data_IF_599286113178
#
_entry.id   IF_599286113178
#
_cell.length_a   1.000
_cell.length_b   1.000
_cell.length_c   1.000
_cell.angle_alpha   90.00
_cell.angle_beta   90.00
_cell.angle_gamma   90.00
#
_symmetry.space_group_name_H-M   'P 1'
#
loop_
_entity.id
_entity.type
_entity.pdbx_description
1 polymer ?
#
# COMPACT_ATOMS: atom_id res chain seq x y z
N UNK A 1 21.34 8.11 0.71
CA UNK A 1 19.67 8.23 0.87
C UNK A 1 19.46 8.24 -1.12
N UNK A 2 19.21 7.50 -0.90
CA UNK A 2 17.92 7.83 -2.74
C UNK A 2 17.13 8.21 -2.77
N UNK A 3 16.34 8.74 -1.71
CA UNK A 3 14.35 9.34 -1.28
C UNK A 3 14.50 10.47 -0.69
N UNK A 4 15.52 11.22 -0.69
CA UNK A 4 15.38 12.54 -0.22
C UNK A 4 14.66 13.32 -0.35
N UNK A 5 13.88 14.05 0.19
CA UNK A 5 12.32 15.39 0.45
C UNK A 5 11.44 14.41 -0.52
N UNK A 6 11.86 13.09 -1.20
CA UNK A 6 10.62 12.59 -1.51
C UNK A 6 9.42 11.86 -0.39
N UNK A 7 8.18 11.92 -0.49
CA UNK A 7 7.11 11.21 0.38
C UNK A 7 5.92 10.09 -0.02
N UNK A 8 6.08 9.20 0.56
CA UNK A 8 5.31 8.17 0.12
C UNK A 8 4.11 8.23 1.42
N UNK A 9 2.86 7.75 0.22
CA UNK A 9 1.12 7.30 1.18
C UNK A 9 1.49 5.80 1.71
N UNK A 10 1.24 5.59 2.37
CA UNK A 10 0.54 4.25 3.21
C UNK A 10 -0.83 3.99 3.56
N UNK A 11 -2.37 3.74 3.02
CA UNK A 11 -3.27 4.05 3.41
C UNK A 11 -3.26 2.29 4.06
N UNK A 12 -4.06 2.62 4.77
CA UNK A 12 -4.16 1.41 5.89
C UNK A 12 -5.76 1.61 6.88
N UNK A 13 -6.26 0.34 7.24
CA UNK A 13 -7.42 0.03 8.09
C UNK A 13 -6.87 -1.21 8.55
N UNK A 14 -7.77 -1.59 9.58
CA UNK A 14 -7.49 -2.81 10.47
C UNK A 14 -7.37 -3.77 9.96
N UNK A 15 -6.72 -4.74 10.21
CA UNK A 15 -6.15 -5.95 10.05
C UNK A 15 -4.88 -6.20 9.14
N UNK A 16 -4.28 -4.99 8.63
CA UNK A 16 -3.16 -5.08 7.81
C UNK A 16 -1.63 -6.17 8.38
N UNK A 17 -1.67 -6.82 7.36
CA UNK A 17 -0.12 -7.03 7.41
C UNK A 17 0.72 -6.72 8.57
N UNK A 18 1.11 -6.83 9.31
CA UNK A 18 2.24 -5.81 10.48
C UNK A 18 3.66 -5.81 9.97
N UNK A 19 3.84 -6.62 8.70
CA UNK A 19 5.57 -6.37 8.82
C UNK A 19 5.00 -5.64 7.24
N UNK A 20 4.19 -6.15 6.39
CA UNK A 20 4.06 -4.96 5.08
C UNK A 20 3.66 -3.44 5.17
N UNK A 21 3.45 -3.61 6.90
CA UNK A 21 3.41 -1.95 6.92
C UNK A 21 4.96 -1.27 7.28
N UNK A 22 5.28 -2.31 8.36
CA UNK A 22 6.56 -2.05 9.38
C UNK A 22 7.92 -1.61 8.38
N UNK A 23 8.26 -2.59 7.87
CA UNK A 23 9.37 -3.00 7.15
C UNK A 23 9.79 -1.64 5.93
N UNK A 24 8.71 -1.80 5.23
CA UNK A 24 8.66 -0.80 4.20
C UNK A 24 8.81 0.82 4.75
N UNK A 25 8.00 0.99 6.16
CA UNK A 25 8.21 2.49 6.57
C UNK A 25 9.54 2.62 7.13
N UNK A 26 10.26 1.35 7.79
CA UNK A 26 11.54 1.58 8.36
C UNK A 26 12.69 2.00 6.84
N UNK A 27 12.42 1.20 5.72
CA UNK A 27 13.36 1.27 4.94
C UNK A 27 12.99 2.33 3.93
N UNK A 28 11.87 2.73 3.87
CA UNK A 28 11.74 4.05 2.76
C UNK A 28 12.29 5.22 3.90
N UNK A 29 12.05 5.26 4.81
CA UNK A 29 12.83 6.58 5.92
C UNK A 29 14.39 6.76 5.92
N UNK A 30 14.78 5.07 5.92
CA UNK A 30 16.26 4.53 5.70
C UNK A 30 17.23 5.62 4.56
N UNK A 31 16.29 5.42 3.55
CA UNK A 31 16.51 6.15 2.19
C UNK A 31 16.55 7.97 2.07
N UNK A 32 15.58 8.08 3.17
CA UNK A 32 14.97 9.89 3.25
C UNK A 32 14.00 9.99 3.10
N UNK A 33 13.02 9.41 2.48
CA UNK A 33 11.75 9.30 2.38
C UNK A 33 10.74 9.92 3.46
N UNK A 34 10.09 10.76 3.23
CA UNK A 34 8.87 11.17 4.53
C UNK A 34 7.48 10.17 3.59
N UNK A 35 6.79 9.49 4.85
CA UNK A 35 5.77 8.52 4.90
C UNK A 35 4.91 9.10 5.52
N UNK A 36 3.50 8.65 5.09
CA UNK A 36 2.24 9.55 5.35
C UNK A 36 1.33 8.18 5.62
N UNK A 37 1.14 7.65 6.90
CA UNK A 37 -0.04 6.37 7.29
C UNK A 37 -1.10 6.79 6.63
N UNK A 38 -1.91 7.12 6.18
CA UNK A 38 -3.47 7.44 5.95
C UNK A 38 -3.97 6.20 6.60
N UNK A 39 -4.91 6.17 7.25
CA UNK A 39 -5.82 5.57 8.39
C UNK A 39 -7.37 5.73 7.60
N UNK A 40 -8.26 4.78 7.73
CA UNK A 40 -9.83 4.34 7.27
C UNK A 40 -10.00 3.64 8.22
N UNK A 41 -11.37 4.38 9.08
CA UNK A 41 -11.82 3.70 9.96
C UNK A 41 -13.25 2.89 9.51
N UNK A 42 -13.83 1.84 9.25
CA UNK A 42 -14.86 1.24 8.41
C UNK A 42 -16.04 1.57 9.56
N UNK A 43 -17.21 2.31 9.18
CA UNK A 43 -18.34 2.09 9.72
C UNK A 43 -18.83 1.11 9.82
N UNK A 44 -18.96 0.08 8.98
CA UNK A 44 -19.19 -1.45 8.95
C UNK A 44 -18.11 -2.15 8.70
N UNK A 45 -18.20 -3.33 9.35
CA UNK A 45 -17.12 -4.88 8.94
C UNK A 45 -18.11 -6.05 8.84
N UNK A 46 -17.97 -7.09 8.25
CA UNK A 46 -18.15 -8.33 8.49
C UNK A 46 -17.28 -8.90 9.94
N UNK A 47 -16.40 -8.21 10.40
CA UNK A 47 -15.54 -8.73 11.65
C UNK A 47 -15.92 -7.08 12.39
N UNK A 48 -16.75 -7.47 13.28
CA UNK A 48 -17.84 -6.24 13.88
C UNK A 48 -16.85 -6.29 15.26
N UNK A 49 -15.59 -6.99 15.92
CA UNK A 49 -14.73 -7.03 16.91
C UNK A 49 -13.77 -5.74 16.40
N UNK A 50 -13.94 -5.02 14.77
CA UNK A 50 -12.24 -3.91 14.73
C UNK A 50 -13.52 -2.70 14.46
N UNK A 51 -14.59 -3.01 14.75
CA UNK A 51 -15.05 -1.29 14.65
C UNK A 51 -15.16 -0.66 15.74
N UNK A 52 -14.61 0.83 16.03
CA UNK A 52 -14.75 1.74 16.86
C UNK A 52 -13.86 1.65 17.87
N UNK A 53 -12.46 0.48 16.97
CA UNK A 53 -11.08 0.11 17.71
C UNK A 53 -10.36 0.91 16.96
N UNK A 54 -9.20 1.22 17.84
CA UNK A 54 -8.05 1.70 17.19
C UNK A 54 -7.16 0.71 15.92
N UNK A 55 -6.92 1.25 14.54
CA UNK A 55 -6.15 0.46 13.51
C UNK A 55 -5.31 -0.32 14.16
N UNK A 56 -5.50 -1.26 13.80
CA UNK A 56 -3.99 -2.12 14.77
C UNK A 56 -4.38 -3.11 13.32
N UNK A 57 -2.88 -3.97 13.31
CA UNK A 57 -2.22 -4.73 12.29
C UNK A 57 -2.96 -6.14 12.88
N UNK A 58 -2.59 -7.22 12.14
CA UNK A 58 -3.19 -8.92 12.32
C UNK A 58 -2.87 -9.13 13.13
N UNK A 59 -1.31 -8.86 14.20
CA UNK A 59 -0.12 -9.28 14.94
C UNK A 59 -0.35 -8.16 16.25
N UNK A 60 -1.03 -7.31 16.41
CA UNK A 60 -1.45 -6.37 17.48
C UNK A 60 -0.63 -4.79 17.04
N UNK A 61 0.40 -4.83 16.28
CA UNK A 61 0.68 -3.75 15.53
C UNK A 61 -0.47 -2.41 15.70
N UNK A 62 -0.48 -1.32 16.46
CA UNK A 62 -1.01 -0.40 16.59
C UNK A 62 -0.77 1.25 16.08
N UNK A 63 -1.61 1.92 15.10
CA UNK A 63 -1.53 2.92 14.81
C UNK A 63 -1.84 3.83 15.40
N UNK A 64 -1.74 4.92 16.05
CA UNK A 64 0.13 5.12 15.51
C UNK A 64 0.65 4.08 16.24
N UNK A 65 1.93 3.90 15.99
CA UNK A 65 3.40 3.32 16.51
C UNK A 65 3.50 3.56 17.75
N UNK A 66 3.63 3.07 18.30
CA UNK A 66 4.10 3.31 19.75
C UNK A 66 5.76 3.57 19.85
N UNK A 67 6.28 2.24 18.92
CA UNK A 67 7.48 2.35 18.98
C UNK A 67 8.18 3.48 18.15
N UNK A 68 7.85 4.14 16.92
CA UNK A 68 8.39 4.77 16.29
C UNK A 68 7.76 6.29 16.77
N UNK A 69 6.97 6.40 17.19
CA UNK A 69 6.25 8.05 18.02
C UNK A 69 7.27 9.07 18.03
N UNK A 70 8.27 8.45 18.54
CA UNK A 70 9.82 9.47 19.32
C UNK A 70 10.25 9.90 18.09
N UNK A 71 10.85 8.98 17.41
CA UNK A 71 11.38 9.58 16.26
C UNK A 71 10.89 10.20 15.09
N UNK A 72 9.60 10.91 15.21
CA UNK A 72 8.79 11.48 14.26
C UNK A 72 9.39 11.05 12.36
N UNK A 73 9.38 9.59 12.32
CA UNK A 73 9.77 9.24 11.11
C UNK A 73 8.52 9.46 9.91
N UNK A 74 6.95 9.31 10.20
CA UNK A 74 6.08 9.33 9.40
C UNK A 74 5.19 10.58 10.33
N UNK A 75 3.95 10.85 9.60
CA UNK A 75 2.63 11.51 9.97
C UNK A 75 1.24 10.70 9.56
N UNK A 76 0.17 10.78 10.28
CA UNK A 76 -0.50 10.51 10.21
C UNK A 76 -1.60 11.00 9.83
N UNK A 77 -2.74 10.88 8.64
CA UNK A 77 -3.76 11.47 8.64
C UNK A 77 -5.09 10.65 7.83
N UNK A 78 -6.44 10.97 7.86
CA UNK A 78 -7.58 9.87 7.24
C UNK A 78 -7.03 10.19 5.80
N UNK A 79 -6.62 8.48 5.82
CA UNK A 79 -6.88 8.37 4.07
C UNK A 79 -7.58 8.83 3.18
N UNK A 80 -8.84 9.29 3.24
CA UNK A 80 -9.74 10.09 2.61
C UNK A 80 -9.29 11.54 2.15
N UNK A 81 -8.21 12.32 3.07
CA UNK A 81 -7.63 13.29 2.82
C UNK A 81 -6.41 13.08 1.93
N UNK A 82 -5.69 12.01 1.73
CA UNK A 82 -4.82 11.78 1.08
C UNK A 82 -4.80 12.81 -0.52
N UNK A 83 -4.11 13.42 -0.96
CA UNK A 83 -4.19 13.90 -2.10
C UNK A 83 -2.99 13.39 -3.00
N UNK A 84 -3.24 13.20 -4.15
CA UNK A 84 -1.98 12.54 -5.39
C UNK A 84 -0.97 13.66 -5.55
N UNK A 85 -1.25 15.15 -5.48
CA UNK A 85 -0.47 16.18 -5.95
C UNK A 85 0.60 15.77 -4.42
N UNK A 86 0.52 15.50 -3.31
CA UNK A 86 1.89 15.35 -1.93
C UNK A 86 2.11 14.29 -1.97
N UNK A 87 2.12 13.40 -3.25
CA UNK A 87 3.09 12.34 -2.81
C UNK A 87 3.77 11.93 -3.89
N UNK A 88 4.89 11.55 -3.77
CA UNK A 88 5.56 10.61 -5.03
C UNK A 88 5.26 9.29 -5.19
N UNK A 89 4.81 8.31 -4.05
CA UNK A 89 4.24 7.09 -4.35
C UNK A 89 3.45 6.72 -3.03
N UNK A 90 2.49 5.55 -3.88
CA UNK A 90 1.69 4.92 -2.73
C UNK A 90 2.44 3.53 -2.99
N UNK A 91 2.55 3.25 -1.21
CA UNK A 91 2.54 1.53 -0.84
C UNK A 91 1.43 1.20 0.10
N UNK A 92 0.54 0.25 -1.05
CA UNK A 92 -0.24 -0.56 0.06
C UNK A 92 -0.45 -2.20 0.88
N UNK A 93 0.11 -1.93 1.79
CA UNK A 93 -0.22 -3.16 2.52
C UNK A 93 -1.10 -3.95 2.56
N UNK A 94 -0.74 -5.50 2.55
CA UNK A 94 -1.74 -6.14 2.55
C UNK A 94 -2.46 -6.79 3.86
N UNK A 95 -3.02 -7.99 4.06
CA UNK A 95 -3.60 -8.36 5.23
C UNK A 95 -4.68 -8.40 4.91
N UNK A 96 -5.90 -8.11 5.67
CA UNK A 96 -7.33 -7.89 5.52
C UNK A 96 -7.57 -6.37 5.21
N UNK A 97 -6.81 -5.40 5.77
CA UNK A 97 -6.87 -4.34 5.40
C UNK A 97 -7.59 -3.62 4.13
N UNK A 98 -7.10 -3.93 2.65
CA UNK A 98 -7.40 -3.78 1.09
C UNK A 98 -9.05 -4.27 1.32
N UNK A 99 -9.83 -5.19 2.01
CA UNK A 99 -11.32 -5.41 1.81
C UNK A 99 -11.97 -4.18 2.20
N UNK A 100 -11.27 -3.89 3.29
CA UNK A 100 -11.98 -2.72 4.12
C UNK A 100 -11.74 -1.31 3.19
N UNK A 101 -10.64 -0.87 3.39
CA UNK A 101 -10.34 0.31 2.11
C UNK A 101 -10.78 0.39 0.98
N UNK A 102 -10.93 -0.75 0.24
CA UNK A 102 -11.55 -0.58 -0.92
C UNK A 102 -13.23 -0.13 -1.29
N UNK A 103 -13.55 -0.06 0.19
CA UNK A 103 -14.96 0.05 0.18
C UNK A 103 -14.77 1.80 0.21
N UNK A 104 -13.92 2.70 0.33
CA UNK A 104 -13.48 4.11 0.69
C UNK A 104 -13.56 4.99 -0.63
N UNK A 105 -14.32 5.33 -1.40
CA UNK A 105 -14.16 5.86 -2.79
C UNK A 105 -13.51 6.64 -2.92
N UNK A 106 -12.86 7.74 -1.74
CA UNK A 106 -12.35 8.74 -1.77
C UNK A 106 -10.24 7.60 -1.69
N UNK A 107 -10.52 7.21 -1.31
CA UNK A 107 -9.15 5.73 -0.99
C UNK A 107 -9.35 5.34 -2.79
N UNK A 108 -9.66 4.94 -3.54
CA UNK A 108 -9.89 4.31 -5.11
C UNK A 108 -9.77 5.50 -5.92
N UNK A 109 -10.34 6.84 -5.49
CA UNK A 109 -9.59 8.14 -6.04
C UNK A 109 -8.28 8.70 -6.07
N UNK A 110 -8.05 8.37 -5.37
CA UNK A 110 -6.21 8.30 -4.93
C UNK A 110 -5.65 7.70 -6.03
N UNK A 111 -5.88 6.19 -5.53
CA UNK A 111 -4.89 5.52 -5.91
C UNK A 111 -5.11 5.40 -8.01
N UNK A 112 -6.51 5.98 -8.07
CA UNK A 112 -6.24 5.69 -9.72
C UNK A 112 -5.86 7.31 -10.35
N UNK A 113 -5.44 8.56 -9.25
CA UNK A 113 -5.00 9.59 -9.70
C UNK A 113 -3.62 9.25 -9.53
N UNK A 114 -2.86 9.01 -8.56
CA UNK A 114 -1.58 8.26 -8.70
C UNK A 114 -0.76 7.73 -9.90
N UNK A 115 -1.63 6.63 -10.39
CA UNK A 115 -1.99 5.72 -11.71
C UNK A 115 -2.06 6.89 -12.79
N UNK A 116 -2.82 7.83 -13.02
CA UNK A 116 -3.07 8.52 -13.93
C UNK A 116 -1.63 9.42 -14.16
N UNK A 117 -1.14 9.99 -13.16
CA UNK A 117 -0.30 11.00 -12.92
C UNK A 117 0.74 10.13 -13.35
N UNK A 118 1.31 9.08 -13.15
CA UNK A 118 2.39 8.39 -13.61
C UNK A 118 3.29 8.16 -12.59
N UNK A 119 2.55 8.07 -10.95
CA UNK A 119 3.26 8.60 -10.04
C UNK A 119 3.36 6.22 -9.41
N UNK A 120 4.52 5.66 -9.01
CA UNK A 120 4.17 4.73 -8.04
C UNK A 120 3.38 4.30 -7.58
N UNK A 121 2.62 3.13 -7.79
CA UNK A 121 1.68 2.18 -6.91
C UNK A 121 2.31 0.87 -6.56
N UNK A 122 2.88 0.18 -5.39
CA UNK A 122 3.46 -0.55 -4.75
C UNK A 122 2.27 -1.44 -3.88
N UNK A 123 2.00 -2.67 -4.56
CA UNK A 123 0.92 -3.12 -3.87
C UNK A 123 1.40 -4.53 -3.13
N UNK A 124 1.62 -5.22 -2.39
CA UNK A 124 1.67 -6.28 -1.39
C UNK A 124 0.43 -7.18 -1.57
N UNK A 125 0.77 -8.76 -1.72
CA UNK A 125 -0.45 -9.65 -0.50
C UNK A 125 -1.93 -9.51 -1.17
N UNK A 126 -3.04 -8.93 -0.55
CA UNK A 126 -4.02 -8.68 -1.26
C UNK A 126 -4.58 -7.36 -1.21
N UNK A 127 -3.22 -6.43 -1.53
CA UNK A 127 -3.37 -4.96 -1.36
C UNK A 127 -3.77 -5.13 -3.08
N UNK A 128 -3.70 -6.10 -4.14
CA UNK A 128 -4.24 -5.66 -5.84
C UNK A 128 -5.24 -5.47 -5.31
N UNK A 129 -6.32 -6.13 -4.54
CA UNK A 129 -7.51 -5.53 -4.54
C UNK A 129 -7.91 -3.87 -4.77
N UNK A 130 -7.27 -3.22 -4.24
CA UNK A 130 -7.56 -2.18 -4.51
C UNK A 130 -7.41 -1.39 -5.56
N UNK A 131 -5.82 -2.11 -6.20
CA UNK A 131 -5.79 -1.56 -7.64
C UNK A 131 -6.89 -1.94 -8.87
N UNK A 132 -7.47 -3.22 -8.54
CA UNK A 132 -8.43 -4.17 -9.28
C UNK A 132 -9.55 -2.85 -9.19
N UNK A 133 -10.13 -2.39 -8.08
CA UNK A 133 -11.48 -1.43 -7.41
C UNK A 133 -11.44 -0.29 -7.80
N UNK A 134 -10.09 0.15 -7.74
CA UNK A 134 -9.67 1.57 -8.94
C UNK A 134 -9.59 1.79 -10.31
N UNK A 135 -9.73 0.58 -10.88
CA UNK A 135 -9.93 0.65 -11.95
C UNK A 135 -8.50 0.51 -13.08
N UNK A 136 -7.50 -0.09 -12.35
CA UNK A 136 -6.37 0.17 -13.00
C UNK A 136 -5.36 -1.02 -13.26
N UNK A 137 -6.48 -2.54 -13.24
CA UNK A 137 -5.46 -3.37 -13.27
C UNK A 137 -5.81 -4.25 -14.72
N UNK A 138 -6.31 -3.95 -15.03
CA UNK A 138 -6.76 -4.31 -16.43
C UNK A 138 -6.10 -4.49 -17.91
N UNK A 139 -5.09 -5.82 -17.94
CA UNK A 139 -4.16 -5.61 -18.83
C UNK A 139 -2.91 -5.19 -18.40
N UNK A 140 -2.63 -5.44 -17.15
CA UNK A 140 -1.47 -5.00 -16.68
C UNK A 140 -1.00 -6.68 -16.53
N UNK A 141 0.40 -6.54 -16.60
CA UNK A 141 1.15 -7.40 -15.54
C UNK A 141 1.18 -7.38 -13.92
N UNK A 142 0.78 -8.65 -13.16
CA UNK A 142 0.44 -8.44 -11.54
C UNK A 142 1.07 -9.73 -11.33
N UNK A 143 1.26 -9.67 -9.92
CA UNK A 143 1.45 -10.82 -9.51
C UNK A 143 0.45 -10.41 -7.85
N UNK A 144 -0.06 -11.51 -7.43
CA UNK A 144 -0.90 -11.39 -5.62
C UNK A 144 -0.41 -12.34 -5.14
N UNK A 145 -0.86 -12.52 -3.48
CA UNK A 145 -1.34 -13.18 -2.27
C UNK A 145 -1.42 -14.66 -3.57
N UNK A 146 -1.56 -15.99 -3.44
CA UNK A 146 -1.96 -16.97 -4.77
C UNK A 146 -3.71 -17.04 -4.02
N UNK A 147 -4.30 -16.74 -3.00
CA UNK A 147 -5.69 -16.54 -3.10
C UNK A 147 -6.29 -15.68 -3.84
N UNK A 148 -5.98 -14.90 -4.50
CA UNK A 148 -6.47 -13.63 -5.14
C UNK A 148 -5.80 -13.92 -6.76
N UNK A 149 -5.17 -14.77 -7.14
CA UNK A 149 -5.11 -15.02 -8.70
C UNK A 149 -6.65 -14.82 -9.01
N UNK A 150 -7.16 -15.59 -8.99
CA UNK A 150 -8.67 -15.57 -9.61
C UNK A 150 -9.28 -13.91 -9.95
N UNK A 151 -8.96 -13.20 -8.91
CA UNK A 151 -9.90 -11.89 -8.52
C UNK A 151 -9.28 -11.10 -9.61
N UNK A 152 -7.35 -11.26 -9.71
CA UNK A 152 -6.91 -10.75 -10.60
C UNK A 152 -6.49 -10.80 -12.11
N UNK A 153 -6.90 -12.12 -12.55
CA UNK A 153 -7.50 -12.43 -13.58
C UNK A 153 -8.86 -12.17 -14.05
N UNK A 154 -9.80 -12.02 -13.51
CA UNK A 154 -11.46 -11.58 -14.11
C UNK A 154 -11.31 -10.63 -13.81
N UNK A 155 -10.49 -9.86 -13.52
CA UNK A 155 -10.22 -8.08 -13.71
C UNK A 155 -9.86 -8.04 -14.43
N UNK A 156 -9.02 -8.86 -15.45
CA UNK A 156 -8.22 -8.95 -16.77
C UNK A 156 -7.21 -8.18 -16.61
N UNK A 157 -5.97 -8.41 -15.56
CA UNK A 157 -5.00 -8.86 -15.10
C UNK A 157 -4.38 -9.97 -15.96
N UNK A 158 -2.97 -9.96 -16.26
CA UNK A 158 -2.38 -10.77 -16.81
C UNK A 158 -1.26 -11.32 -15.53
N UNK A 159 -1.78 -12.56 -14.59
CA UNK A 159 -1.19 -12.88 -13.43
C UNK A 159 0.35 -13.58 -13.84
N UNK A 160 1.25 -13.13 -12.90
CA UNK A 160 2.20 -14.35 -12.58
C UNK A 160 3.26 -14.65 -11.20
N UNK A 161 3.22 -15.35 -11.46
CA UNK A 161 3.97 -16.13 -9.86
C UNK A 161 5.27 -15.60 -9.18
N UNK A 162 5.84 -14.15 -9.37
CA UNK A 162 7.21 -13.76 -9.37
C UNK A 162 6.98 -13.12 -8.08
N UNK A 163 7.70 -12.99 -7.39
CA UNK A 163 8.25 -12.30 -6.09
C UNK A 163 7.71 -11.00 -6.28
N UNK A 164 8.42 -10.44 -7.24
CA UNK A 164 7.72 -9.00 -7.77
C UNK A 164 7.61 -8.64 -9.48
N UNK A 165 6.48 -8.38 -9.50
CA UNK A 165 5.83 -7.82 -10.94
C UNK A 165 5.97 -5.86 -11.08
N UNK A 166 6.79 -5.95 -12.42
CA UNK A 166 6.57 -4.17 -12.68
C UNK A 166 5.95 -4.02 -13.67
N UNK A 167 4.91 -3.09 -14.05
CA UNK A 167 4.35 -3.07 -15.15
C UNK A 167 3.58 -1.44 -15.14
N UNK A 168 4.82 -0.64 -15.96
CA UNK A 168 4.59 0.82 -15.95
C UNK A 168 5.29 1.29 -14.47
N UNK A 169 3.96 1.96 -13.99
CA UNK A 169 3.88 2.36 -12.78
C UNK A 169 3.42 1.66 -11.72
N UNK A 170 2.88 0.83 -11.76
CA UNK A 170 2.55 -0.54 -10.46
C UNK A 170 3.56 -1.35 -10.23
N UNK A 171 3.85 -1.79 -9.27
CA UNK A 171 4.50 -2.77 -8.83
C UNK A 171 3.60 -3.78 -7.69
N UNK A 172 3.68 -5.32 -8.38
CA UNK A 172 2.93 -5.94 -7.02
C UNK A 172 3.86 -6.98 -6.79
N UNK A 173 3.64 -7.47 -5.46
CA UNK A 173 4.50 -8.59 -4.69
C UNK A 173 3.46 -9.78 -3.66
N UNK A 174 3.76 -10.50 -3.70
CA UNK A 174 2.84 -11.91 -2.94
C UNK A 174 2.74 -11.98 -1.70
N UNK A 175 3.91 -11.43 -0.81
CA UNK A 175 3.63 -11.85 0.21
C UNK A 175 4.88 -11.01 1.61
N UNK A 176 5.00 -11.21 2.23
CA UNK A 176 6.09 -10.50 3.15
C UNK A 176 7.82 -11.61 3.19
N UNK A 177 7.83 -12.56 2.98
CA UNK A 177 9.22 -12.96 2.26
C UNK A 177 9.57 -12.03 1.13
N UNK A 178 8.82 -11.83 0.48
CA UNK A 178 8.91 -10.67 -0.80
C UNK A 178 9.15 -9.53 -0.60
N UNK A 179 9.21 -8.80 0.86
CA UNK A 179 9.38 -7.29 1.02
C UNK A 179 10.15 -6.73 0.20
N UNK A 180 12.20 -7.67 0.76
CA UNK A 180 13.09 -7.18 0.34
C UNK A 180 13.48 -6.78 -1.39
N UNK A 181 12.95 -7.64 -1.88
CA UNK A 181 12.85 -7.22 -3.02
C UNK A 181 11.72 -6.22 -3.80
N UNK A 182 10.89 -6.58 -3.42
CA UNK A 182 9.95 -5.66 -3.45
C UNK A 182 10.06 -4.08 -3.01
N UNK A 183 10.20 -3.61 -1.68
CA UNK A 183 11.36 -2.14 -1.42
C UNK A 183 12.41 -1.80 -2.10
N UNK A 184 13.15 -2.89 -2.53
CA UNK A 184 14.59 -2.64 -3.67
C UNK A 184 13.86 -2.16 -5.18
N UNK A 185 12.30 -2.57 -5.68
CA UNK A 185 11.93 -2.51 -6.97
C UNK A 185 11.28 -0.90 -6.79
N UNK A 186 10.69 -0.59 -5.67
CA UNK A 186 10.32 0.50 -5.44
C UNK A 186 11.23 1.60 -5.56
N UNK A 187 12.35 1.49 -5.08
CA UNK A 187 13.50 2.13 -4.33
C UNK A 187 14.34 2.87 -6.04
N UNK A 188 14.27 1.99 -6.39
CA UNK A 188 14.77 2.12 -7.57
C UNK A 188 14.27 2.47 -8.80
N UNK A 189 13.25 2.83 -8.82
CA UNK A 189 12.20 3.12 -9.12
C UNK A 189 11.71 4.84 -9.46
N UNK A 190 11.97 4.86 -8.04
CA UNK A 190 11.79 6.31 -7.34
C UNK A 190 12.91 7.07 -7.52
N UNK A 191 14.18 6.24 -7.73
CA UNK A 191 15.14 7.14 -7.78
C UNK A 191 15.60 7.87 -9.30
N UNK A 192 15.37 6.89 -10.18
CA UNK A 192 15.55 6.85 -11.64
C UNK A 192 14.56 8.17 -12.34
N UNK A 193 13.24 8.31 -11.53
CA UNK A 193 12.54 9.57 -11.64
C UNK A 193 13.12 11.32 -11.31
N UNK A 194 14.09 11.39 -11.58
CA UNK A 194 14.64 12.84 -11.38
C UNK A 194 13.56 14.27 -11.59
#
# INVERSE_FOLDING_TARGET
MKLTGKRIAMPVSNEFEDTELIYPLLRFSEEGAWITVGTFHASFSARPYVLNKPITGRFGTPVPFVILAEGKRYDIKPAAELDAKDYDAVIIPGGFSPDILRREPRVLAFIKAMHDAGKPIAAICHAPWLVISAGVARGRNMTCFLSLKDDLTNAGAIYHDEAVVVDGNIITSRMPDDLPDFCRALIDMMAAKK
#
